data_IF_152052030272
#
_entry.id   IF_152052030272
#
_cell.length_a   1.000
_cell.length_b   1.000
_cell.length_c   1.000
_cell.angle_alpha   90.00
_cell.angle_beta   90.00
_cell.angle_gamma   90.00
#
_symmetry.space_group_name_H-M   'P 1'
#
loop_
_entity.id
_entity.type
_entity.pdbx_description
1 polymer ?
#
# COMPACT_ATOMS: atom_id res chain seq x y z
N UNK A 1 -58.96 3.43 -69.09
CA UNK A 1 -58.51 4.75 -68.21
C UNK A 1 -57.23 4.80 -67.22
N UNK A 2 -56.32 4.96 -67.78
CA UNK A 2 -54.66 5.03 -66.76
C UNK A 2 -55.49 6.60 -66.49
N UNK A 3 -54.99 6.83 -64.83
CA UNK A 3 -54.55 7.96 -63.97
C UNK A 3 -53.50 8.52 -64.03
N UNK A 4 -53.69 9.78 -64.50
CA UNK A 4 -52.08 10.34 -64.55
C UNK A 4 -51.55 10.67 -63.08
N UNK A 5 -51.13 9.82 -62.60
CA UNK A 5 -50.15 9.55 -61.36
C UNK A 5 -48.94 10.61 -61.30
N UNK A 6 -48.21 10.79 -62.20
CA UNK A 6 -47.09 11.48 -62.48
C UNK A 6 -46.91 12.68 -61.56
N UNK A 7 -47.77 12.96 -61.06
CA UNK A 7 -47.90 14.74 -59.91
C UNK A 7 -46.96 13.55 -58.65
N UNK A 8 -47.82 12.51 -58.06
CA UNK A 8 -47.80 11.73 -56.88
C UNK A 8 -46.44 11.44 -56.79
N UNK A 9 -46.08 10.46 -57.78
CA UNK A 9 -44.85 9.99 -57.72
C UNK A 9 -43.49 10.38 -57.28
N UNK A 10 -42.84 11.86 -57.75
CA UNK A 10 -41.89 12.77 -57.27
C UNK A 10 -42.06 13.25 -56.29
N UNK A 11 -43.55 13.54 -55.34
CA UNK A 11 -43.96 13.65 -53.89
C UNK A 11 -43.53 12.79 -53.28
N UNK A 12 -43.74 11.23 -53.15
CA UNK A 12 -43.51 10.49 -52.74
C UNK A 12 -42.25 10.19 -52.35
N UNK A 13 -41.47 10.19 -53.86
CA UNK A 13 -39.94 9.97 -54.19
C UNK A 13 -38.90 11.02 -52.75
N UNK A 14 -39.49 12.07 -52.89
CA UNK A 14 -38.78 13.43 -51.94
C UNK A 14 -38.96 12.87 -50.19
N UNK A 15 -40.26 12.44 -50.29
CA UNK A 15 -40.51 11.67 -48.72
C UNK A 15 -39.68 10.72 -48.37
N UNK A 16 -39.81 9.70 -49.38
CA UNK A 16 -38.69 8.57 -48.83
C UNK A 16 -37.47 8.99 -48.65
N UNK A 17 -36.82 9.93 -49.90
CA UNK A 17 -35.59 10.39 -49.69
C UNK A 17 -35.19 10.99 -48.25
N UNK A 18 -35.95 11.80 -47.74
CA UNK A 18 -36.07 12.46 -46.08
C UNK A 18 -35.97 11.53 -45.43
N UNK A 19 -37.50 10.54 -45.31
CA UNK A 19 -37.00 9.60 -44.68
C UNK A 19 -35.59 8.88 -44.05
N UNK A 20 -35.33 8.49 -45.54
CA UNK A 20 -34.05 7.72 -45.60
C UNK A 20 -32.53 8.38 -45.02
N UNK A 21 -32.57 10.20 -45.37
CA UNK A 21 -31.42 10.43 -44.66
C UNK A 21 -31.27 10.78 -43.54
N UNK A 22 -32.91 10.86 -42.93
CA UNK A 22 -32.63 11.08 -41.31
C UNK A 22 -32.57 9.94 -40.48
N UNK A 23 -32.66 8.37 -40.97
CA UNK A 23 -32.40 7.49 -40.89
C UNK A 23 -30.80 6.75 -40.96
N UNK A 24 -30.45 7.25 -42.25
CA UNK A 24 -28.62 7.41 -42.37
C UNK A 24 -28.30 8.44 -40.77
N UNK A 25 -28.76 9.81 -40.99
CA UNK A 25 -28.56 10.13 -39.96
C UNK A 25 -28.11 10.13 -38.08
N UNK A 26 -29.80 9.16 -37.89
CA UNK A 26 -29.96 8.57 -36.93
C UNK A 26 -28.54 7.46 -36.04
N UNK A 27 -28.62 6.22 -37.61
CA UNK A 27 -27.23 5.12 -37.39
C UNK A 27 -25.98 5.98 -36.71
N UNK A 28 -25.61 7.08 -37.66
CA UNK A 28 -24.11 7.68 -37.21
C UNK A 28 -24.22 8.15 -36.10
N UNK A 29 -25.16 8.71 -35.63
CA UNK A 29 -25.25 9.51 -34.13
C UNK A 29 -25.60 8.77 -33.37
N UNK A 30 -25.95 7.11 -33.35
CA UNK A 30 -25.48 6.22 -32.14
C UNK A 30 -24.04 5.79 -32.42
N UNK A 31 -23.84 5.08 -33.86
CA UNK A 31 -22.44 5.17 -33.35
C UNK A 31 -21.48 5.85 -32.96
N UNK A 32 -21.35 7.16 -33.21
CA UNK A 32 -20.34 8.20 -32.26
C UNK A 32 -20.46 7.57 -30.91
N UNK A 33 -21.79 7.63 -30.54
CA UNK A 33 -21.94 7.45 -29.38
C UNK A 33 -21.50 6.17 -28.66
N UNK A 34 -21.29 5.18 -29.21
CA UNK A 34 -21.15 4.17 -28.73
C UNK A 34 -19.42 3.73 -28.93
N UNK A 35 -18.69 4.61 -29.67
CA UNK A 35 -17.14 4.67 -30.17
C UNK A 35 -16.56 5.53 -28.46
N UNK A 36 -17.67 6.26 -28.30
CA UNK A 36 -17.16 7.41 -26.99
C UNK A 36 -17.54 6.48 -25.55
N UNK A 37 -18.42 6.15 -25.41
CA UNK A 37 -18.88 4.98 -24.23
C UNK A 37 -17.75 3.84 -24.49
N UNK A 38 -17.56 3.18 -25.25
CA UNK A 38 -16.09 2.08 -25.43
C UNK A 38 -15.24 2.65 -25.32
N UNK A 39 -14.43 3.89 -25.71
CA UNK A 39 -12.92 4.04 -25.41
C UNK A 39 -13.04 4.91 -24.22
N UNK A 40 -13.94 5.44 -23.58
CA UNK A 40 -14.53 6.03 -21.94
C UNK A 40 -13.98 4.67 -21.42
N UNK A 41 -14.75 3.48 -21.71
CA UNK A 41 -14.96 2.44 -20.88
C UNK A 41 -13.43 1.59 -20.74
N UNK A 42 -12.80 1.88 -21.97
CA UNK A 42 -11.59 0.75 -22.12
C UNK A 42 -10.64 1.96 -21.20
N UNK A 43 -10.81 3.30 -21.23
CA UNK A 43 -9.76 4.58 -20.62
C UNK A 43 -10.35 4.09 -19.00
N UNK A 44 -10.97 3.86 -18.50
CA UNK A 44 -11.47 3.63 -17.00
C UNK A 44 -11.01 1.99 -16.16
N UNK A 45 -10.98 0.99 -16.92
CA UNK A 45 -10.28 -0.27 -17.01
C UNK A 45 -8.86 0.18 -16.84
N UNK A 46 -8.44 0.39 -18.07
CA UNK A 46 -6.71 0.61 -17.46
C UNK A 46 -6.43 1.93 -16.75
N UNK A 47 -7.30 2.62 -16.45
CA UNK A 47 -6.66 3.19 -15.13
C UNK A 47 -7.05 2.89 -13.46
N UNK A 48 -8.15 2.05 -13.78
CA UNK A 48 -8.31 1.33 -12.57
C UNK A 48 -7.03 0.08 -12.41
N UNK A 49 -6.80 -0.27 -13.51
CA UNK A 49 -5.82 -1.46 -13.35
C UNK A 49 -4.15 -0.67 -12.81
N UNK A 50 -3.96 0.71 -13.79
CA UNK A 50 -2.82 1.13 -13.18
C UNK A 50 -3.01 1.68 -11.72
N UNK A 51 -3.84 1.74 -11.23
CA UNK A 51 -4.38 1.90 -9.85
C UNK A 51 -3.81 1.04 -8.80
N UNK A 52 -4.74 -0.35 -8.87
CA UNK A 52 -4.52 -1.43 -8.33
C UNK A 52 -2.81 -1.95 -8.35
N UNK A 53 -2.10 -1.58 -9.21
CA UNK A 53 -0.60 -2.04 -9.57
C UNK A 53 0.04 -1.09 -8.63
N UNK A 54 -0.22 0.25 -8.92
CA UNK A 54 0.43 1.49 -7.96
C UNK A 54 0.02 1.08 -6.13
N UNK A 55 -0.92 -0.11 -5.81
CA UNK A 55 -1.58 -0.15 -4.59
C UNK A 55 -0.35 -1.11 -4.20
N UNK A 56 -0.63 -2.20 -4.92
CA UNK A 56 0.58 -3.24 -5.15
C UNK A 56 1.45 -3.18 -4.65
N UNK A 57 2.53 -1.99 -5.33
CA UNK A 57 3.88 -1.67 -5.64
C UNK A 57 4.21 -0.99 -4.57
N UNK A 58 3.51 -0.05 -3.95
CA UNK A 58 3.60 0.13 -2.59
C UNK A 58 3.74 -0.64 -1.25
N UNK A 59 2.88 -1.35 -1.23
CA UNK A 59 2.74 -2.51 -0.63
C UNK A 59 4.15 -3.58 -0.58
N UNK A 60 4.63 -3.88 -2.13
CA UNK A 60 5.41 -4.69 -2.30
C UNK A 60 7.17 -3.44 -1.92
N UNK A 61 7.31 -2.39 -2.32
CA UNK A 61 8.15 -1.65 -1.52
C UNK A 61 8.42 -0.95 0.23
N UNK A 62 7.40 -1.81 0.80
CA UNK A 62 6.95 -1.69 1.87
C UNK A 62 7.94 -1.80 3.08
N UNK A 63 8.39 -0.70 3.38
CA UNK A 63 10.01 -0.45 5.24
C UNK A 63 8.66 0.04 5.85
N UNK A 64 9.02 -0.76 6.99
CA UNK A 64 8.54 -0.26 8.15
C UNK A 64 8.97 0.94 8.98
N UNK A 65 10.35 1.08 9.09
CA UNK A 65 11.37 1.58 9.30
C UNK A 65 11.12 3.19 8.90
N UNK A 66 10.66 3.15 7.57
CA UNK A 66 9.95 4.36 6.84
C UNK A 66 8.93 4.55 7.50
N UNK A 67 7.92 4.07 7.26
CA UNK A 67 6.51 4.23 7.24
C UNK A 67 6.22 4.60 8.88
N UNK A 68 7.06 3.96 9.93
CA UNK A 68 6.70 3.96 11.35
C UNK A 68 7.17 5.52 11.58
N UNK A 69 8.06 6.07 11.20
CA UNK A 69 8.80 7.28 11.44
C UNK A 69 7.50 8.69 11.20
N UNK A 70 6.73 8.43 10.12
CA UNK A 70 5.82 8.95 9.88
C UNK A 70 4.76 9.57 10.86
N UNK A 71 4.34 10.68 10.65
CA UNK A 71 3.02 11.06 12.24
C UNK A 71 1.70 10.30 11.51
N UNK A 72 1.03 10.90 12.78
CA UNK A 72 -0.82 10.44 11.96
C UNK A 72 -1.26 11.11 11.20
N UNK A 73 -2.38 10.46 10.71
CA UNK A 73 -2.89 10.93 9.50
C UNK A 73 -3.51 12.36 9.93
N UNK A 74 -3.65 14.16 9.31
CA UNK A 74 -3.63 15.38 9.73
C UNK A 74 -2.20 15.71 10.05
N UNK A 75 -1.37 14.97 10.35
CA UNK A 75 0.22 15.68 10.90
C UNK A 75 0.99 15.71 9.80
N UNK A 76 1.05 14.35 9.12
CA UNK A 76 2.55 14.22 7.84
C UNK A 76 1.34 13.02 7.30
N UNK A 77 1.79 12.82 5.92
CA UNK A 77 1.85 11.86 4.53
C UNK A 77 2.65 11.54 3.97
N UNK A 78 2.81 10.33 3.37
CA UNK A 78 3.77 9.76 2.64
C UNK A 78 3.27 9.90 1.17
N UNK A 79 4.20 10.37 0.46
CA UNK A 79 3.72 10.88 -1.05
C UNK A 79 4.23 9.89 -1.82
N UNK A 80 3.14 9.43 -2.16
CA UNK A 80 3.65 8.14 -3.43
C UNK A 80 3.77 9.02 -5.08
N UNK A 81 5.29 9.25 -5.40
CA UNK A 81 5.96 9.99 -6.39
C UNK A 81 5.14 9.09 -8.08
N UNK A 82 4.63 10.09 -8.89
CA UNK A 82 4.03 10.11 -10.00
C UNK A 82 4.86 9.14 -10.90
N UNK A 83 4.65 7.52 -10.83
CA UNK A 83 5.31 6.82 -11.28
C UNK A 83 4.72 5.89 -12.49
N UNK A 84 5.47 5.47 -13.10
CA UNK A 84 4.84 4.64 -14.22
C UNK A 84 5.05 3.29 -13.73
N UNK A 85 3.59 2.07 -14.16
CA UNK A 85 3.14 1.03 -13.74
C UNK A 85 4.51 0.10 -14.42
N UNK A 86 4.28 -0.79 -13.64
CA UNK A 86 5.74 -1.94 -14.31
C UNK A 86 4.72 -1.99 -15.52
N UNK A 87 3.66 -2.62 -16.09
CA UNK A 87 3.57 -3.28 -16.99
C UNK A 87 3.23 -1.96 -18.21
N UNK A 88 3.58 -0.98 -17.86
CA UNK A 88 3.76 0.55 -18.67
C UNK A 88 2.01 0.73 -19.17
N UNK A 89 1.20 0.43 -18.52
CA UNK A 89 -0.37 0.28 -18.68
C UNK A 89 -0.98 1.74 -18.50
N UNK A 90 0.07 2.50 -17.66
CA UNK A 90 -0.68 3.71 -16.97
C UNK A 90 -0.12 4.35 -15.63
N UNK A 91 0.06 5.41 -15.52
CA UNK A 91 0.43 5.81 -14.48
C UNK A 91 -0.09 5.97 -13.10
N UNK A 92 1.00 5.84 -11.89
CA UNK A 92 0.20 6.25 -10.31
C UNK A 92 0.97 7.16 -9.68
N UNK A 93 -0.24 7.35 -8.44
CA UNK A 93 0.34 8.36 -8.37
C UNK A 93 -0.44 8.35 -6.19
N UNK A 94 -0.27 8.88 -5.61
CA UNK A 94 -1.45 8.43 -4.28
C UNK A 94 -0.03 9.14 -2.63
N UNK A 95 -0.77 9.16 -2.02
CA UNK A 95 -0.57 9.27 -0.36
C UNK A 95 -0.71 8.15 0.26
N UNK A 96 0.33 7.41 1.23
CA UNK A 96 0.02 6.40 2.62
C UNK A 96 -0.51 7.41 3.77
N UNK A 97 -1.11 7.41 4.72
CA UNK A 97 -1.70 7.96 5.70
C UNK A 97 -1.62 6.85 7.05
N UNK A 98 -1.28 7.29 7.71
CA UNK A 98 -1.14 6.49 9.12
C UNK A 98 -2.22 6.31 10.23
N UNK A 99 -3.02 5.84 9.91
CA UNK A 99 -4.26 5.91 11.16
C UNK A 99 -3.96 6.15 12.52
N UNK A 100 -3.42 4.68 13.21
CA UNK A 100 -3.32 4.68 14.23
C UNK A 100 -2.79 3.21 14.24
N UNK A 101 -1.75 3.46 15.21
CA UNK A 101 -0.50 2.88 15.42
C UNK A 101 0.38 2.18 14.21
N UNK A 102 0.01 0.99 13.69
CA UNK A 102 0.55 0.14 12.74
C UNK A 102 -0.42 -0.18 11.50
N UNK A 103 -1.78 0.34 12.07
CA UNK A 103 -2.59 0.51 10.54
C UNK A 103 -2.54 1.59 9.50
N UNK A 104 -2.47 1.64 8.51
CA UNK A 104 -2.15 2.45 7.54
C UNK A 104 -3.20 2.40 6.20
N UNK A 105 -3.69 3.67 5.51
CA UNK A 105 -4.57 4.34 4.57
C UNK A 105 -3.61 4.40 3.17
N UNK A 106 -3.61 3.34 2.55
CA UNK A 106 -2.52 3.25 1.15
C UNK A 106 -3.67 4.08 -0.12
N UNK A 107 -3.79 5.61 -0.38
CA UNK A 107 -4.59 5.81 -1.53
C UNK A 107 -3.99 6.69 -2.92
N UNK A 108 -4.11 5.59 -3.46
CA UNK A 108 -3.52 5.48 -4.77
C UNK A 108 -4.53 6.08 -5.50
N UNK A 109 -4.17 6.94 -6.90
CA UNK A 109 -4.93 7.29 -8.03
C UNK A 109 -4.23 7.16 -9.36
N UNK A 110 -4.59 6.06 -9.59
CA UNK A 110 -3.70 5.49 -11.40
C UNK A 110 -4.73 6.51 -12.49
N UNK A 111 -4.30 6.47 -13.52
CA UNK A 111 -4.04 7.23 -14.63
C UNK A 111 -3.68 6.09 -16.16
N UNK A 112 -4.58 6.76 -16.88
CA UNK A 112 -4.68 5.74 -17.91
C UNK A 112 -3.57 5.90 -18.64
N UNK A 113 -2.45 5.84 -20.09
CA UNK A 113 -1.89 5.90 -20.60
C UNK A 113 -1.38 6.68 -21.30
N UNK A 114 -2.92 7.06 -21.91
CA UNK A 114 -3.13 8.98 -23.15
C UNK A 114 -2.52 9.69 -21.90
N UNK A 115 -2.74 10.04 -20.24
CA UNK A 115 -2.09 11.09 -19.56
C UNK A 115 -0.09 10.59 -20.05
N UNK A 116 0.30 9.75 -20.57
CA UNK A 116 1.35 9.51 -20.99
C UNK A 116 1.78 10.88 -22.26
N UNK A 117 0.47 10.86 -22.87
CA UNK A 117 0.53 11.93 -24.14
C UNK A 117 0.62 13.52 -23.98
N UNK A 118 1.54 14.05 -24.14
CA UNK A 118 0.96 15.85 -23.32
C UNK A 118 -0.02 16.25 -24.05
N UNK A 119 -0.76 17.08 -23.63
CA UNK A 119 -2.05 17.72 -23.00
C UNK A 119 -2.76 18.08 -24.13
N UNK A 120 -2.24 17.55 -25.33
CA UNK A 120 -2.54 18.99 -26.83
C UNK A 120 -4.05 18.88 -27.05
N UNK A 121 -4.96 18.01 -26.73
CA UNK A 121 -6.32 18.36 -27.16
C UNK A 121 -6.96 18.57 -25.84
N UNK A 122 -6.78 18.79 -24.58
CA UNK A 122 -7.69 19.11 -23.54
C UNK A 122 -8.33 18.36 -22.85
N UNK A 123 -7.96 16.59 -23.46
CA UNK A 123 -8.28 15.52 -23.22
C UNK A 123 -8.39 15.08 -21.66
N UNK A 124 -8.90 15.05 -20.60
CA UNK A 124 -8.95 14.82 -19.13
C UNK A 124 -8.67 13.20 -19.51
N UNK A 125 -7.32 13.17 -19.16
CA UNK A 125 -6.87 11.42 -18.60
C UNK A 125 -8.14 11.02 -17.87
N UNK A 126 -8.28 9.29 -17.91
CA UNK A 126 -9.19 8.80 -16.86
C UNK A 126 -8.55 8.34 -15.73
N UNK A 127 -9.50 8.78 -14.68
CA UNK A 127 -8.42 8.74 -13.23
C UNK A 127 -9.47 7.53 -12.71
N UNK A 128 -8.64 6.94 -12.02
CA UNK A 128 -9.45 5.61 -10.72
C UNK A 128 -8.88 5.80 -9.63
N UNK A 129 -9.36 5.76 -8.24
CA UNK A 129 -8.73 6.23 -7.15
C UNK A 129 -9.14 4.79 -6.42
N UNK A 130 -8.44 4.44 -6.03
CA UNK A 130 -8.14 2.80 -4.82
C UNK A 130 -7.66 3.53 -3.04
N UNK A 131 -8.44 2.88 -2.72
CA UNK A 131 -7.63 2.74 -1.04
C UNK A 131 -8.22 1.37 -0.50
N UNK A 132 -6.45 1.39 -0.06
CA UNK A 132 -6.45 -0.07 0.36
C UNK A 132 -5.71 0.27 1.89
N UNK A 133 -6.92 -0.38 2.74
CA UNK A 133 -6.41 0.01 4.15
C UNK A 133 -5.33 -1.47 4.72
N UNK A 134 -4.29 -1.16 5.17
CA UNK A 134 -3.18 -2.54 5.58
C UNK A 134 -2.96 -2.19 6.70
N UNK A 135 -2.79 -3.01 7.43
CA UNK A 135 -2.36 -3.45 9.11
C UNK A 135 -1.25 -4.50 9.06
N UNK A 136 -0.22 -3.72 9.59
CA UNK A 136 0.98 -4.56 10.09
C UNK A 136 1.32 -5.49 11.22
N UNK A 137 1.33 -6.92 10.69
CA UNK A 137 1.33 -7.53 12.13
C UNK A 137 2.51 -8.25 12.61
N UNK A 138 3.45 -8.14 13.68
CA UNK A 138 4.76 -8.15 14.08
C UNK A 138 4.21 -9.34 14.25
N UNK A 139 5.06 -10.73 14.33
CA UNK A 139 5.64 -12.36 13.97
C UNK A 139 6.43 -11.55 15.18
N UNK A 140 5.87 -11.69 16.48
CA UNK A 140 6.74 -11.80 17.61
C UNK A 140 7.17 -12.91 17.62
N UNK A 141 8.52 -13.27 17.04
CA UNK A 141 9.56 -14.50 17.55
C UNK A 141 9.73 -14.36 19.03
N UNK A 142 9.74 -15.12 19.83
CA UNK A 142 10.54 -15.40 21.60
C UNK A 142 11.42 -14.61 21.64
N UNK A 143 12.33 -14.84 20.61
CA UNK A 143 13.05 -13.17 21.50
C UNK A 143 13.40 -12.20 19.58
N UNK A 144 12.75 -11.05 20.24
CA UNK A 144 12.39 -9.74 19.41
C UNK A 144 13.91 -9.66 18.79
N UNK A 145 13.99 -10.12 17.79
CA UNK A 145 15.25 -9.31 17.07
C UNK A 145 15.51 -8.13 16.95
N UNK A 146 16.17 -7.67 17.51
CA UNK A 146 16.97 -6.33 18.18
C UNK A 146 15.99 -5.87 19.23
N UNK A 147 15.25 -6.67 19.91
CA UNK A 147 14.91 -5.60 21.22
C UNK A 147 16.02 -6.14 22.76
N UNK A 148 16.75 -6.76 22.77
CA UNK A 148 17.67 -7.50 23.73
C UNK A 148 19.06 -7.34 23.61
N UNK A 149 20.17 -6.60 24.55
CA UNK A 149 21.32 -6.11 24.67
C UNK A 149 21.63 -7.40 24.43
N UNK A 150 21.29 -8.52 25.22
CA UNK A 150 21.87 -9.69 25.19
C UNK A 150 20.77 -10.56 25.09
N UNK A 151 20.56 -11.93 24.69
CA UNK A 151 19.49 -12.97 23.97
C UNK A 151 20.16 -14.00 24.61
N UNK A 152 19.09 -15.41 25.46
CA UNK A 152 20.38 -16.05 26.28
C UNK A 152 19.25 -17.24 26.19
N UNK A 153 19.42 -18.53 25.65
CA UNK A 153 18.62 -19.75 25.51
C UNK A 153 18.54 -20.33 26.92
N UNK A 154 18.15 -21.39 26.47
CA UNK A 154 17.59 -22.46 28.04
C UNK A 154 18.65 -22.76 29.24
N UNK A 155 19.77 -22.56 28.68
CA UNK A 155 21.06 -22.65 29.62
C UNK A 155 21.26 -21.63 30.63
N UNK A 156 20.56 -20.43 30.06
CA UNK A 156 20.77 -18.95 30.85
C UNK A 156 22.07 -18.42 31.10
N UNK A 157 21.90 -17.48 31.60
CA UNK A 157 23.85 -16.79 31.92
C UNK A 157 24.04 -16.49 33.52
N UNK A 158 25.06 -16.27 33.57
CA UNK A 158 25.75 -15.78 34.60
C UNK A 158 26.70 -14.85 34.50
N UNK A 159 26.42 -13.04 35.22
CA UNK A 159 26.88 -12.00 34.93
C UNK A 159 27.72 -11.94 36.27
N UNK A 160 29.07 -12.31 36.53
CA UNK A 160 29.58 -11.89 37.21
C UNK A 160 31.12 -10.49 37.15
N UNK A 161 31.56 -9.78 38.54
CA UNK A 161 32.13 -9.17 38.62
C UNK A 161 32.11 -7.86 37.56
N UNK A 162 32.90 -7.26 37.09
CA UNK A 162 32.52 -5.44 36.63
C UNK A 162 31.62 -5.67 35.43
N UNK A 163 31.13 -6.53 34.49
CA UNK A 163 31.10 -6.71 33.26
C UNK A 163 29.30 -6.10 33.21
N UNK A 164 28.85 -5.16 32.67
CA UNK A 164 27.40 -4.07 32.08
C UNK A 164 27.22 -4.57 31.31
N UNK A 165 26.26 -5.00 31.19
CA UNK A 165 25.18 -5.21 30.04
C UNK A 165 24.29 -3.66 29.79
N UNK A 166 24.18 -3.32 28.67
CA UNK A 166 23.24 -1.86 28.26
C UNK A 166 22.37 -2.17 27.27
N UNK A 167 21.04 -1.76 27.12
CA UNK A 167 20.18 -2.18 26.54
C UNK A 167 19.63 -0.39 26.03
N UNK A 168 20.09 0.78 26.27
CA UNK A 168 20.01 1.80 26.32
C UNK A 168 20.52 2.04 25.20
N UNK A 169 19.82 2.83 24.19
CA UNK A 169 20.09 3.13 22.98
C UNK A 169 20.26 4.75 23.63
N UNK A 170 21.32 5.36 22.93
CA UNK A 170 22.41 6.88 22.90
C UNK A 170 22.84 7.10 21.06
N UNK A 171 21.86 8.22 21.34
CA UNK A 171 22.71 9.14 20.09
C UNK A 171 23.90 9.77 20.30
N UNK A 172 24.94 9.07 19.27
CA UNK A 172 26.15 10.02 20.12
C UNK A 172 26.12 11.83 19.66
N UNK A 173 26.72 12.55 20.50
CA UNK A 173 27.03 14.23 20.10
C UNK A 173 27.02 14.50 18.92
N UNK A 174 27.16 14.04 17.97
CA UNK A 174 27.91 14.45 16.40
C UNK A 174 27.16 13.31 15.70
N UNK A 175 25.75 12.75 16.24
CA UNK A 175 24.90 12.18 14.66
C UNK A 175 23.84 13.16 14.86
N UNK A 176 23.55 13.50 13.73
CA UNK A 176 22.21 14.20 13.63
C UNK A 176 21.33 13.59 12.51
N UNK A 177 20.25 13.27 12.80
CA UNK A 177 19.18 12.82 11.55
C UNK A 177 18.99 11.24 12.36
N UNK A 178 19.11 11.20 13.50
CA UNK A 178 18.84 9.84 14.21
C UNK A 178 17.27 9.60 14.49
N UNK A 179 16.63 8.28 14.82
CA UNK A 179 15.51 8.43 15.06
C UNK A 179 15.25 8.68 16.55
N UNK A 180 14.06 8.68 17.39
CA UNK A 180 14.62 9.08 18.69
C UNK A 180 14.84 7.33 19.39
N UNK A 181 15.43 7.56 20.00
CA UNK A 181 16.13 6.44 21.02
C UNK A 181 15.31 5.37 21.88
N UNK A 182 15.56 4.08 21.46
CA UNK A 182 14.61 3.19 21.61
C UNK A 182 15.55 2.38 22.75
N UNK A 183 14.99 2.51 24.02
CA UNK A 183 15.51 1.24 24.70
C UNK A 183 15.23 -0.21 24.34
N UNK A 184 15.85 -0.90 24.74
CA UNK A 184 15.60 -2.35 24.47
C UNK A 184 15.53 -3.06 26.02
N UNK A 185 15.23 -4.13 26.37
CA UNK A 185 15.58 -5.48 27.29
C UNK A 185 17.08 -5.02 27.56
N UNK A 186 17.29 -5.46 28.88
CA UNK A 186 18.62 -5.50 28.94
C UNK A 186 19.03 -7.16 28.69
N UNK A 187 18.46 -8.12 29.31
CA UNK A 187 18.58 -9.44 29.00
C UNK A 187 17.71 -10.38 29.02
N UNK A 188 17.42 -11.02 27.93
CA UNK A 188 16.14 -11.77 27.53
C UNK A 188 16.88 -13.33 27.46
N UNK A 189 15.86 -14.21 28.40
CA UNK A 189 16.36 -15.54 28.90
C UNK A 189 15.35 -16.16 28.79
N UNK A 190 15.52 -17.54 27.99
CA UNK A 190 14.34 -18.39 28.73
C UNK A 190 14.49 -19.65 29.69
N UNK A 191 16.11 -19.78 30.39
CA UNK A 191 16.65 -20.10 31.45
C UNK A 191 17.34 -18.97 32.52
N UNK A 192 17.66 -19.56 33.90
CA UNK A 192 17.96 -18.77 34.93
C UNK A 192 19.20 -17.65 34.80
N UNK A 193 19.05 -16.38 35.38
CA UNK A 193 19.61 -15.41 34.91
C UNK A 193 20.48 -15.30 36.45
N UNK A 194 21.64 -15.02 36.56
CA UNK A 194 21.87 -15.41 37.90
C UNK A 194 23.17 -14.05 37.98
N UNK A 195 23.25 -13.06 38.77
CA UNK A 195 23.57 -11.71 38.75
C UNK A 195 24.24 -12.03 40.41
N UNK A 196 25.59 -12.25 40.89
CA UNK A 196 25.75 -12.43 41.95
C UNK A 196 26.30 -10.47 42.36
N UNK A 197 26.40 -11.03 43.98
CA UNK A 197 26.73 -9.31 44.72
C UNK A 197 27.87 -9.19 44.09
N UNK A 198 28.27 -8.26 42.92
CA UNK A 198 28.98 -8.12 42.31
C UNK A 198 29.31 -7.36 41.33
N UNK A 199 28.26 -7.59 40.41
CA UNK A 199 27.67 -6.93 39.36
C UNK A 199 27.98 -5.27 39.44
N UNK A 200 29.23 -4.79 39.58
CA UNK A 200 29.31 -3.33 39.37
C UNK A 200 28.71 -2.76 38.17
N UNK A 201 28.64 -2.93 37.07
CA UNK A 201 28.47 -2.65 35.96
C UNK A 201 26.64 -2.35 35.61
N UNK A 202 26.38 -3.84 36.18
CA UNK A 202 24.54 -3.51 36.63
C UNK A 202 23.98 -4.35 35.14
N UNK A 203 22.76 -4.76 34.78
CA UNK A 203 22.10 -4.79 33.59
C UNK A 203 20.81 -3.62 33.98
N UNK A 204 21.33 -3.25 32.01
CA UNK A 204 20.52 -1.51 32.11
C UNK A 204 19.67 -2.19 30.92
N UNK A 205 18.39 -1.70 30.77
CA UNK A 205 17.44 -1.67 30.02
C UNK A 205 15.78 -1.20 30.33
N UNK A 206 15.05 -1.33 29.35
CA UNK A 206 13.82 -1.04 30.00
C UNK A 206 13.14 -2.34 28.58
N UNK A 207 12.48 -3.17 29.63
CA UNK A 207 13.11 -3.58 31.42
C UNK A 207 14.66 -3.98 31.26
N UNK A 208 15.19 -4.00 32.75
CA UNK A 208 16.39 -4.86 32.18
C UNK A 208 16.78 -6.34 32.37
N UNK A 209 15.39 -7.45 32.39
CA UNK A 209 15.74 -8.32 32.53
C UNK A 209 14.47 -9.01 32.32
N UNK A 210 13.98 -9.74 31.34
CA UNK A 210 13.20 -10.86 30.72
C UNK A 210 13.28 -12.10 30.64
N UNK A 211 12.96 -13.07 31.72
CA UNK A 211 12.48 -14.08 31.56
C UNK A 211 11.33 -14.75 30.87
N UNK A 212 10.81 -15.08 29.13
CA UNK A 212 10.00 -15.17 28.74
C UNK A 212 10.36 -16.93 28.80
N UNK A 213 9.72 -17.90 29.62
CA UNK A 213 9.96 -19.11 29.96
C UNK A 213 8.52 -19.75 28.87
N UNK A 214 8.77 -19.69 27.55
CA UNK A 214 8.26 -19.78 26.74
C UNK A 214 7.30 -21.40 26.57
N UNK A 215 6.58 -21.75 27.87
CA UNK A 215 5.60 -22.44 27.79
C UNK A 215 4.73 -23.18 26.39
N UNK A 216 5.93 -23.79 25.55
CA UNK A 216 5.52 -24.06 24.17
C UNK A 216 5.27 -25.72 24.68
N UNK A 217 4.33 -25.49 24.95
CA UNK A 217 3.42 -27.23 24.87
C UNK A 217 2.88 -27.17 23.20
N UNK A 218 3.13 -28.10 22.60
CA UNK A 218 2.47 -28.48 21.03
C UNK A 218 1.44 -29.06 21.79
N UNK A 219 -0.06 -28.53 21.40
CA UNK A 219 -0.97 -28.83 20.98
C UNK A 219 -0.84 -29.71 19.72
N UNK A 220 -0.10 -30.86 20.11
CA UNK A 220 -0.93 -31.59 19.00
C UNK A 220 -1.79 -31.76 18.28
N UNK A 221 -2.67 -31.30 17.56
CA UNK A 221 -4.07 -31.51 17.23
C UNK A 221 -4.03 -33.01 16.75
N UNK A 222 -4.55 -33.67 17.44
CA UNK A 222 -4.69 -35.65 16.70
C UNK A 222 -6.06 -34.55 15.59
N UNK A 223 -5.44 -35.29 14.56
CA UNK A 223 -6.49 -35.18 13.42
C UNK A 223 -6.93 -36.63 13.91
N UNK A 224 -8.65 -36.70 14.22
CA UNK A 224 -9.56 -37.12 13.82
C UNK A 224 -9.95 -37.59 12.35
N UNK A 225 -9.77 -38.65 12.18
CA UNK A 225 -10.24 -39.41 10.97
C UNK A 225 -11.24 -40.32 11.87
#
# INVERSE_FOLDING_TARGET
MVKNERGIALATTLVIMTVVSGLIAGIIFVGTQEQRVADNTRNAEQAFGAAETGVYEVLRAWSPTKMSSHGLVGTDSILIADSLSPQKSGRYSGTVYRLSGDLYLIDVIGKDSLGLRSTARGDVAARSRQGLLVRIRSISFPAPPGKAALTVGDSGIKVNGASSVNGHDSIPPTWTGCPPPDSAIGVLSSGTINTKNGNKGGIQGAPATDSTRSSWTPTSRSSAA
#
